data_IF_613832175294
#
_entry.id   IF_613832175294
#
_cell.length_a   1.000
_cell.length_b   1.000
_cell.length_c   1.000
_cell.angle_alpha   90.00
_cell.angle_beta   90.00
_cell.angle_gamma   90.00
#
_symmetry.space_group_name_H-M   'P 1'
#
loop_
_entity.id
_entity.type
_entity.pdbx_description
1 polymer ?
#
# COMPACT_ATOMS: atom_id res chain seq x y z
N UNK A 1 6.96 -3.00 1.96
CA UNK A 1 6.32 -2.56 3.11
C UNK A 1 5.09 -3.14 2.85
N UNK A 2 4.06 -2.93 3.96
CA UNK A 2 2.68 -3.25 3.97
C UNK A 2 1.86 -2.19 4.05
N UNK A 3 0.88 -1.90 3.08
CA UNK A 3 -0.17 -0.64 3.20
C UNK A 3 -1.60 -0.59 3.12
N UNK A 4 -2.36 -0.13 3.60
CA UNK A 4 -3.75 0.14 3.68
C UNK A 4 -4.91 0.86 2.85
N UNK A 5 -5.47 0.54 1.88
CA UNK A 5 -5.52 1.35 0.90
C UNK A 5 -7.54 1.11 0.74
N UNK A 6 -8.26 2.27 1.68
CA UNK A 6 -9.22 2.23 2.25
C UNK A 6 -10.13 2.16 0.86
N UNK A 7 -11.33 1.65 1.12
CA UNK A 7 -12.19 1.76 0.11
C UNK A 7 -12.72 2.66 -0.75
N UNK A 8 -13.10 3.91 -0.20
CA UNK A 8 -13.38 5.22 -0.04
C UNK A 8 -12.40 6.07 -0.86
N UNK A 9 -10.71 5.31 -0.98
CA UNK A 9 -10.01 6.10 -2.44
C UNK A 9 -9.63 4.75 -3.34
N UNK A 10 -10.76 4.60 -4.49
CA UNK A 10 -10.43 3.44 -5.12
C UNK A 10 -9.04 3.87 -6.38
N UNK A 11 -8.78 4.96 -6.34
CA UNK A 11 -7.83 5.84 -7.21
C UNK A 11 -6.38 5.01 -6.88
N UNK A 12 -6.13 5.00 -5.45
CA UNK A 12 -5.06 4.64 -5.19
C UNK A 12 -4.18 3.26 -5.27
N UNK A 13 -5.37 1.99 -5.25
CA UNK A 13 -4.62 0.88 -5.88
C UNK A 13 -4.16 0.69 -7.06
N UNK A 14 -4.66 1.44 -8.39
CA UNK A 14 -4.06 1.52 -9.66
C UNK A 14 -2.92 2.49 -9.59
N UNK A 15 -2.80 2.92 -8.67
CA UNK A 15 -1.63 3.83 -8.97
C UNK A 15 -0.33 3.34 -8.13
N UNK A 16 -0.73 2.32 -7.27
CA UNK A 16 0.77 1.65 -6.79
C UNK A 16 0.98 0.62 -7.77
N UNK A 17 -0.26 0.11 -8.67
CA UNK A 17 0.13 -0.96 -9.39
C UNK A 17 1.10 -0.17 -10.43
N UNK A 18 0.95 1.16 -10.84
CA UNK A 18 1.81 1.73 -11.61
C UNK A 18 2.77 2.14 -11.43
N UNK A 19 3.19 2.90 -9.91
CA UNK A 19 4.66 3.30 -9.59
C UNK A 19 4.73 2.32 -8.24
N UNK A 20 4.87 1.38 -8.30
CA UNK A 20 5.55 0.31 -7.55
C UNK A 20 5.24 -1.23 -7.60
N UNK A 21 6.13 -1.89 -7.01
CA UNK A 21 6.22 -3.33 -7.47
C UNK A 21 5.05 -3.81 -6.12
N UNK A 22 4.28 -4.13 -7.00
CA UNK A 22 3.21 -4.42 -5.72
C UNK A 22 2.84 -6.13 -5.56
N UNK A 23 3.51 -6.88 -4.64
CA UNK A 23 4.22 -8.39 -4.24
C UNK A 23 2.42 -9.03 -3.91
N UNK A 24 1.39 -8.87 -2.70
CA UNK A 24 0.71 -9.15 -2.83
C UNK A 24 -0.51 -7.74 -2.24
N UNK A 25 -1.65 -8.31 -2.98
CA UNK A 25 -3.07 -7.35 -2.73
C UNK A 25 -3.98 -8.36 -1.95
N UNK A 26 -4.51 -7.98 -0.51
CA UNK A 26 -5.85 -9.20 -0.15
C UNK A 26 -6.86 -8.10 0.41
N UNK A 27 -8.03 -8.39 0.38
CA UNK A 27 -9.37 -7.63 1.15
C UNK A 27 -8.80 -7.96 2.39
N UNK A 28 -9.93 -6.85 3.31
CA UNK A 28 -9.54 -6.81 4.78
C UNK A 28 -10.53 -5.25 4.63
N UNK A 29 -11.57 -5.93 6.39
CA UNK A 29 -13.08 -5.38 6.31
C UNK A 29 -12.38 -3.60 6.33
N UNK A 30 -11.39 -3.20 6.49
CA UNK A 30 -11.10 -1.63 6.23
C UNK A 30 -10.35 -1.37 4.86
N UNK A 31 -9.97 -2.05 3.95
CA UNK A 31 -9.75 -1.80 2.72
C UNK A 31 -9.00 -2.91 2.04
N UNK A 32 -7.96 -2.89 1.25
CA UNK A 32 -7.27 -3.55 0.49
C UNK A 32 -5.43 -3.49 1.37
N UNK A 33 -5.35 -4.48 2.17
CA UNK A 33 -3.83 -4.84 1.83
C UNK A 33 -3.16 -4.85 0.99
N UNK A 34 -1.75 -3.87 1.05
CA UNK A 34 -1.46 -4.14 -0.41
C UNK A 34 0.03 -4.19 0.27
N UNK A 35 0.91 -5.23 -0.04
CA UNK A 35 2.40 -5.18 -0.01
C UNK A 35 2.83 -5.06 -1.13
N UNK A 36 4.03 -4.05 -1.13
CA UNK A 36 4.50 -3.45 -2.26
C UNK A 36 6.38 -3.07 -1.65
N UNK A 37 6.87 -3.64 -3.17
CA UNK A 37 8.23 -2.44 -2.90
C UNK A 37 8.43 -1.54 -3.38
N UNK A 38 8.81 -0.20 -2.78
CA UNK A 38 8.44 1.03 -3.15
C UNK A 38 10.42 1.76 -3.27
N UNK A 39 10.58 1.82 -4.45
CA UNK A 39 11.98 2.45 -4.29
C UNK A 39 11.91 4.21 -3.12
N UNK A 40 12.62 4.43 -2.67
CA UNK A 40 12.93 5.27 -2.37
C UNK A 40 12.01 6.93 -3.13
N UNK A 41 12.35 6.95 -4.32
CA UNK A 41 11.78 7.80 -4.92
C UNK A 41 10.62 8.13 -5.11
N UNK A 42 9.98 6.77 -5.19
CA UNK A 42 8.34 6.93 -5.47
C UNK A 42 7.90 6.51 -3.82
N UNK A 43 8.56 6.47 -2.80
CA UNK A 43 7.97 6.53 -1.41
C UNK A 43 7.41 7.95 -1.50
N UNK A 44 8.14 8.84 -1.52
CA UNK A 44 7.65 10.18 -1.77
C UNK A 44 5.84 10.29 -2.40
N UNK A 45 5.68 10.06 -3.54
CA UNK A 45 4.84 9.81 -4.21
C UNK A 45 3.37 9.02 -3.49
N UNK A 46 3.99 8.27 -2.91
CA UNK A 46 3.07 7.12 -2.66
C UNK A 46 3.21 7.42 -0.93
N UNK A 47 3.16 8.06 -0.16
CA UNK A 47 3.31 8.97 0.82
C UNK A 47 2.01 9.61 1.52
N UNK A 48 1.34 10.23 -0.02
CA UNK A 48 0.41 10.95 -0.11
C UNK A 48 -0.71 9.76 0.17
N UNK A 49 -0.68 9.13 -0.21
CA UNK A 49 -1.65 8.33 -0.32
C UNK A 49 -1.70 6.15 0.97
N UNK A 50 -0.73 7.27 1.94
CA UNK A 50 -0.52 6.36 3.10
C UNK A 50 -1.58 6.75 3.89
N UNK A 51 -2.64 5.95 3.89
CA UNK A 51 -3.40 6.18 5.30
C UNK A 51 -3.17 5.33 6.46
N UNK A 52 -2.46 4.00 6.35
CA UNK A 52 -1.79 3.88 7.45
C UNK A 52 -0.94 2.82 7.22
N UNK A 53 0.62 3.11 7.42
CA UNK A 53 1.68 2.64 7.31
C UNK A 53 1.48 1.58 7.92
N UNK A 54 1.10 -0.03 8.01
CA UNK A 54 0.95 -0.70 9.37
C UNK A 54 2.11 -1.38 8.89
N UNK A 55 3.03 -0.95 9.86
CA UNK A 55 4.56 -1.80 9.93
C UNK A 55 3.92 -3.27 10.50
N UNK A 56 4.48 -3.94 9.30
CA UNK A 56 3.96 -5.46 9.65
C UNK A 56 5.54 -5.68 10.62
N UNK A 57 4.89 -6.29 12.05
CA UNK A 57 5.07 -6.83 13.06
C UNK A 57 5.53 -7.93 12.74
N UNK A 58 6.78 -8.16 12.18
CA UNK A 58 7.37 -10.12 12.03
C UNK A 58 7.03 -10.40 12.87
N UNK A 59 5.83 -11.30 13.28
CA UNK A 59 5.76 -12.50 14.35
C UNK A 59 6.94 -13.65 13.67
N UNK A 60 8.42 -13.35 14.58
CA UNK A 60 8.89 -14.61 14.92
C UNK A 60 8.37 -15.81 14.77
#
# INVERSE_FOLDING_TARGET
>A
MTLLVPYDRPEVLPRLYRESEVLEATNSPNGISVAARVGERELALVREFLVHAVARRTRA
#
